data_IF_962968839379
#
_entry.id   IF_962968839379
#
_cell.length_a   1.000
_cell.length_b   1.000
_cell.length_c   1.000
_cell.angle_alpha   90.00
_cell.angle_beta   90.00
_cell.angle_gamma   90.00
#
_symmetry.space_group_name_H-M   'P 1'
#
loop_
_entity.id
_entity.type
_entity.pdbx_description
1 polymer ?
#
# COMPACT_ATOMS: atom_id res chain seq x y z
N UNK A 1 42.80 38.79 33.01
CA UNK A 1 42.83 37.68 32.01
C UNK A 1 42.40 36.26 32.10
N UNK A 2 42.63 35.88 33.32
CA UNK A 2 42.59 34.64 33.85
C UNK A 2 40.70 34.15 34.05
N UNK A 3 39.90 34.92 34.29
CA UNK A 3 38.31 35.33 34.23
C UNK A 3 37.59 34.83 32.91
N UNK A 4 38.14 35.87 31.82
CA UNK A 4 37.80 35.68 30.63
C UNK A 4 37.82 34.06 30.01
N UNK A 5 38.74 33.29 30.40
CA UNK A 5 38.98 31.81 30.21
C UNK A 5 37.98 30.54 30.68
N UNK A 6 37.75 31.28 31.71
CA UNK A 6 36.73 29.93 32.82
C UNK A 6 35.04 30.46 32.02
N UNK A 7 34.69 31.24 31.87
CA UNK A 7 33.31 31.84 30.75
C UNK A 7 33.21 31.07 29.24
N UNK A 8 34.26 30.97 28.87
CA UNK A 8 33.99 30.17 27.07
C UNK A 8 33.97 28.63 26.94
N UNK A 9 34.93 28.12 28.62
CA UNK A 9 34.93 26.80 28.46
C UNK A 9 33.27 26.27 28.86
N UNK A 10 32.68 27.15 29.92
CA UNK A 10 31.29 26.50 30.47
C UNK A 10 30.24 26.79 29.56
N UNK A 11 30.76 27.95 28.58
CA UNK A 11 29.33 27.86 27.24
C UNK A 11 29.28 26.38 26.32
N UNK A 12 30.96 26.34 26.42
CA UNK A 12 30.97 24.85 25.43
C UNK A 12 30.67 23.39 26.01
N UNK A 13 30.10 23.27 27.27
CA UNK A 13 30.08 22.59 27.45
C UNK A 13 28.33 22.06 27.72
N UNK A 14 27.21 22.94 27.30
CA UNK A 14 25.93 23.48 27.74
C UNK A 14 25.52 22.86 25.88
N UNK A 15 26.67 22.65 24.90
CA UNK A 15 25.89 22.51 23.94
C UNK A 15 26.09 20.84 23.23
N UNK A 16 26.49 19.71 24.04
CA UNK A 16 26.22 18.51 24.22
C UNK A 16 25.57 17.49 24.58
N UNK A 17 24.89 18.25 25.59
CA UNK A 17 23.51 17.78 25.75
C UNK A 17 22.46 17.53 25.99
N UNK A 18 21.37 16.48 24.88
CA UNK A 18 19.86 16.85 24.48
C UNK A 18 19.94 16.77 22.90
N UNK A 19 20.69 15.73 22.14
CA UNK A 19 20.32 15.74 21.26
C UNK A 19 19.85 14.11 20.77
N UNK A 20 19.01 13.67 21.59
CA UNK A 20 18.31 12.52 21.69
C UNK A 20 17.15 12.43 20.54
N UNK A 21 17.65 11.95 19.12
CA UNK A 21 16.53 12.32 18.24
C UNK A 21 15.35 11.10 19.18
N UNK A 22 14.82 11.57 19.54
CA UNK A 22 13.15 11.33 19.78
C UNK A 22 12.00 11.13 18.86
N UNK A 23 11.40 10.00 18.50
CA UNK A 23 10.87 9.90 17.56
C UNK A 23 12.17 8.75 16.03
N UNK A 24 13.18 8.49 16.47
CA UNK A 24 13.84 7.64 14.95
C UNK A 24 13.99 6.21 15.78
N UNK A 25 13.45 5.93 16.65
CA UNK A 25 13.33 4.42 17.03
C UNK A 25 11.94 3.97 16.48
N UNK A 26 12.20 2.78 16.20
CA UNK A 26 10.60 2.39 15.62
C UNK A 26 9.96 1.44 16.98
N UNK A 27 8.02 1.94 17.00
CA UNK A 27 7.81 1.82 18.23
C UNK A 27 7.57 -0.13 17.86
N UNK A 28 8.10 -0.73 18.50
CA UNK A 28 8.37 -2.08 18.68
C UNK A 28 7.56 -3.06 19.31
N UNK A 29 7.26 -3.85 18.43
CA UNK A 29 5.63 -4.96 19.11
C UNK A 29 6.41 -5.85 19.96
N UNK A 30 8.16 -6.24 19.91
CA UNK A 30 8.76 -7.07 21.02
C UNK A 30 9.01 -6.65 22.10
N UNK A 31 8.65 -4.83 22.57
CA UNK A 31 8.92 -4.25 23.28
C UNK A 31 8.17 -4.96 25.08
N UNK A 32 8.78 -5.15 26.14
CA UNK A 32 7.90 -5.23 26.63
C UNK A 32 7.49 -4.10 27.76
N UNK A 33 6.28 -3.94 28.19
CA UNK A 33 5.55 -3.14 29.30
C UNK A 33 6.48 -2.14 30.05
N UNK A 34 7.65 -3.01 30.79
CA UNK A 34 8.89 -2.84 31.53
C UNK A 34 9.66 -2.19 31.11
N UNK A 35 9.97 -2.32 29.68
CA UNK A 35 10.83 -1.19 28.72
C UNK A 35 10.71 -1.02 27.75
N UNK A 36 9.63 0.08 27.71
CA UNK A 36 8.74 0.28 26.37
C UNK A 36 9.81 0.85 25.94
N UNK A 37 10.12 0.92 24.29
CA UNK A 37 10.48 2.10 23.42
C UNK A 37 9.88 3.49 23.76
N UNK A 38 10.80 4.55 23.60
CA UNK A 38 10.42 6.05 23.85
C UNK A 38 9.15 6.65 22.75
N UNK A 39 8.78 5.77 22.21
CA UNK A 39 8.09 6.38 20.67
C UNK A 39 6.66 5.54 21.22
N UNK A 40 6.66 4.39 21.65
CA UNK A 40 5.18 3.74 22.68
C UNK A 40 4.98 4.90 23.92
N UNK A 41 5.67 5.77 24.25
CA UNK A 41 5.14 6.16 25.74
C UNK A 41 5.06 7.36 25.12
N UNK A 42 5.19 8.00 24.14
CA UNK A 42 4.73 9.26 23.75
C UNK A 42 4.03 9.40 22.52
N UNK A 43 3.34 7.77 22.31
CA UNK A 43 2.07 7.22 21.60
C UNK A 43 1.04 7.75 22.62
N UNK A 44 1.38 6.50 23.73
CA UNK A 44 0.40 6.60 25.19
C UNK A 44 -0.14 8.52 25.50
N UNK A 45 1.19 9.20 25.44
CA UNK A 45 0.74 10.16 26.18
C UNK A 45 0.33 11.38 24.98
N UNK A 46 0.22 11.47 23.83
CA UNK A 46 0.00 12.02 22.65
C UNK A 46 -1.87 11.80 22.41
N UNK A 47 -2.29 10.43 22.33
CA UNK A 47 -3.68 9.86 22.70
C UNK A 47 -4.20 9.23 23.91
N UNK A 48 -4.12 9.82 25.11
CA UNK A 48 -4.57 9.44 25.95
C UNK A 48 -5.14 8.31 26.57
N UNK A 49 -6.42 7.84 26.10
CA UNK A 49 -7.70 7.59 26.24
C UNK A 49 -7.54 6.40 25.11
N UNK A 50 -6.96 6.13 24.51
CA UNK A 50 -6.30 5.10 23.49
C UNK A 50 -5.80 3.43 24.10
N UNK A 51 -6.50 2.64 24.22
CA UNK A 51 -6.22 1.52 24.60
C UNK A 51 -5.32 0.68 23.85
N UNK A 52 -5.03 0.84 22.66
CA UNK A 52 -3.93 0.01 21.73
C UNK A 52 -3.22 1.09 20.50
N UNK A 53 -1.79 1.28 20.33
CA UNK A 53 -1.07 1.88 19.35
C UNK A 53 -0.66 0.90 18.54
N UNK A 54 -0.05 1.72 17.18
CA UNK A 54 0.79 0.92 16.48
C UNK A 54 2.07 0.46 16.82
N UNK A 55 2.45 -0.27 16.61
CA UNK A 55 3.68 -0.93 16.80
C UNK A 55 4.25 -1.54 15.58
N UNK A 56 5.39 -1.84 15.38
CA UNK A 56 6.29 -2.68 14.28
C UNK A 56 7.11 -3.87 14.78
N UNK A 57 6.41 -5.10 13.98
CA UNK A 57 7.11 -6.20 14.36
C UNK A 57 8.36 -6.44 13.31
N UNK A 58 8.83 -7.33 12.59
CA UNK A 58 9.97 -7.16 12.08
C UNK A 58 9.21 -6.66 10.13
N UNK A 59 9.99 -5.46 10.20
CA UNK A 59 10.13 -5.14 8.43
C UNK A 59 10.60 -5.98 7.39
N UNK A 60 9.86 -6.09 6.47
CA UNK A 60 10.06 -6.66 5.07
C UNK A 60 11.57 -6.11 4.65
N UNK A 61 12.52 -6.86 3.95
CA UNK A 61 13.83 -6.42 3.24
C UNK A 61 13.13 -5.44 2.59
N UNK A 62 14.01 -4.16 2.44
CA UNK A 62 13.98 -3.08 1.98
C UNK A 62 12.67 -2.11 2.50
N UNK A 63 12.13 -2.30 3.47
CA UNK A 63 11.00 -1.34 4.16
C UNK A 63 11.73 -0.74 5.36
N UNK A 64 12.00 0.36 5.45
CA UNK A 64 12.56 1.36 6.35
C UNK A 64 11.54 2.24 7.56
N UNK A 65 11.58 2.23 8.71
CA UNK A 65 10.81 3.24 9.27
C UNK A 65 11.86 4.47 9.15
N UNK A 66 10.96 5.38 8.96
CA UNK A 66 11.46 6.81 8.95
C UNK A 66 11.51 7.89 10.40
N UNK A 67 10.69 8.13 10.75
CA UNK A 67 10.45 9.01 11.62
C UNK A 67 8.80 9.28 12.41
N UNK A 68 8.87 9.24 13.82
CA UNK A 68 7.32 9.57 14.36
C UNK A 68 7.64 11.18 14.32
N UNK A 69 6.25 11.52 14.54
CA UNK A 69 5.94 12.23 15.10
C UNK A 69 4.74 12.53 16.05
N UNK A 70 4.59 13.78 16.83
CA UNK A 70 3.69 13.38 18.14
C UNK A 70 2.76 15.18 18.29
N UNK A 71 1.65 14.76 18.40
CA UNK A 71 1.01 16.07 19.09
C UNK A 71 -0.33 15.74 19.75
N UNK A 72 -0.74 16.57 20.56
CA UNK A 72 -1.70 16.04 21.37
C UNK A 72 -3.10 15.80 20.93
N UNK A 73 -3.61 14.60 20.67
CA UNK A 73 -5.04 13.86 19.82
C UNK A 73 -3.98 12.74 18.64
N UNK A 74 -2.57 12.97 18.49
CA UNK A 74 -2.50 12.13 17.12
C UNK A 74 -0.73 11.99 17.23
N UNK A 75 -0.47 10.98 17.06
CA UNK A 75 0.89 10.17 17.06
C UNK A 75 0.75 9.86 15.84
N UNK A 76 2.20 9.87 14.46
CA UNK A 76 1.83 9.58 13.36
C UNK A 76 3.13 8.96 12.85
N UNK A 77 3.41 8.26 11.98
CA UNK A 77 4.58 7.66 11.54
C UNK A 77 4.62 7.15 9.80
N UNK A 78 5.94 7.21 8.94
CA UNK A 78 5.70 6.13 7.85
C UNK A 78 6.52 5.27 7.58
N UNK A 79 6.39 4.46 6.58
CA UNK A 79 7.02 3.85 6.33
C UNK A 79 7.97 3.78 4.87
N UNK A 80 8.89 3.84 4.32
CA UNK A 80 9.70 3.91 3.08
C UNK A 80 9.74 2.62 2.47
N UNK A 81 9.96 2.29 1.20
CA UNK A 81 10.01 1.20 0.30
C UNK A 81 11.15 1.44 -0.88
N UNK A 82 12.12 0.76 -0.61
CA UNK A 82 13.12 0.90 -2.20
C UNK A 82 12.04 0.36 -3.12
N UNK A 83 11.19 -0.71 -3.22
CA UNK A 83 10.43 -1.24 -4.60
C UNK A 83 9.16 0.02 -4.29
N UNK A 84 8.41 0.63 -3.22
CA UNK A 84 7.08 1.17 -3.64
C UNK A 84 7.08 2.89 -3.10
N UNK A 85 8.30 3.28 -3.06
CA UNK A 85 8.72 4.50 -2.90
C UNK A 85 8.48 5.09 -1.47
N UNK A 86 9.12 6.52 -1.52
CA UNK A 86 9.16 7.27 0.02
C UNK A 86 7.44 7.32 0.71
N UNK A 87 7.41 7.04 1.74
CA UNK A 87 5.78 6.94 2.47
C UNK A 87 4.84 6.06 2.00
N UNK A 88 4.84 5.00 1.24
CA UNK A 88 4.11 4.04 0.81
C UNK A 88 3.34 3.60 1.51
N UNK A 89 3.16 3.94 3.17
CA UNK A 89 2.09 4.02 4.22
C UNK A 89 2.62 4.89 5.37
N UNK A 90 1.33 5.47 5.67
CA UNK A 90 1.23 6.35 6.65
C UNK A 90 0.46 6.22 7.93
N UNK A 91 0.93 5.97 8.91
CA UNK A 91 0.29 5.17 10.34
C UNK A 91 0.26 6.09 11.06
N UNK A 92 -1.34 6.16 11.03
CA UNK A 92 -2.00 7.97 12.67
C UNK A 92 -2.39 6.74 13.61
N UNK A 93 -2.52 7.21 14.81
CA UNK A 93 -2.94 7.02 15.91
C UNK A 93 -3.86 8.00 16.08
N UNK A 94 -5.25 8.07 16.57
CA UNK A 94 -5.89 9.36 16.65
C UNK A 94 -7.20 9.08 17.83
N UNK A 95 -7.59 9.95 18.18
CA UNK A 95 -8.52 9.75 19.47
C UNK A 95 -10.08 8.89 18.85
N UNK A 96 -10.04 9.75 17.32
CA UNK A 96 -11.62 8.83 16.65
C UNK A 96 -11.10 8.62 15.19
N UNK A 97 -11.90 7.67 14.13
CA UNK A 97 -11.65 8.15 12.93
C UNK A 97 -13.48 8.18 12.06
N UNK A 98 -13.20 8.50 11.18
CA UNK A 98 -14.39 8.27 10.40
C UNK A 98 -14.15 7.21 9.55
N UNK A 99 -15.37 6.25 9.47
CA UNK A 99 -15.33 5.08 8.37
C UNK A 99 -16.18 4.80 7.34
N UNK A 100 -16.69 6.31 7.33
CA UNK A 100 -17.88 6.05 6.34
C UNK A 100 -17.93 5.45 4.60
N UNK A 101 -18.18 4.44 4.51
CA UNK A 101 -17.63 3.95 2.87
C UNK A 101 -16.53 2.64 3.20
N UNK A 102 -16.14 2.80 4.54
CA UNK A 102 -15.60 1.43 4.66
C UNK A 102 -16.52 -0.08 5.05
N UNK A 103 -15.79 -0.99 4.27
CA UNK A 103 -16.10 -2.42 4.36
C UNK A 103 -15.69 -2.59 5.73
N UNK A 104 -16.59 -3.72 6.72
CA UNK A 104 -15.87 -4.70 7.47
C UNK A 104 -15.15 -6.02 6.92
N UNK A 105 -13.86 -6.08 7.53
CA UNK A 105 -12.91 -6.44 7.27
C UNK A 105 -12.78 -8.04 7.76
N UNK A 106 -12.23 -9.25 7.68
CA UNK A 106 -11.87 -9.99 8.47
C UNK A 106 -11.06 -9.85 10.13
N UNK A 107 -11.22 -10.10 11.15
CA UNK A 107 -11.09 -9.92 12.71
C UNK A 107 -9.19 -10.61 12.48
N UNK A 108 -8.49 -9.18 12.46
CA UNK A 108 -7.05 -9.69 12.55
C UNK A 108 -6.94 -9.38 14.17
N UNK A 109 -7.74 -8.90 15.32
CA UNK A 109 -7.58 -9.21 16.62
C UNK A 109 -8.48 -9.16 17.36
N UNK A 110 -8.85 -9.52 18.74
CA UNK A 110 -10.15 -9.99 18.93
C UNK A 110 -10.52 -8.94 19.38
N UNK A 111 -9.88 -7.91 20.00
CA UNK A 111 -10.35 -6.42 20.62
C UNK A 111 -9.75 -5.23 19.15
N UNK A 112 -9.71 -5.45 18.81
CA UNK A 112 -9.31 -4.26 17.39
C UNK A 112 -10.72 -4.82 16.23
N UNK A 113 -11.25 -4.15 15.71
CA UNK A 113 -11.96 -4.24 14.94
C UNK A 113 -11.61 -3.42 13.08
N UNK A 114 -11.72 -3.79 12.16
CA UNK A 114 -11.19 -3.56 11.16
C UNK A 114 -11.78 -3.50 10.39
N UNK A 115 -11.82 -2.25 9.09
CA UNK A 115 -12.51 -1.85 8.17
C UNK A 115 -11.40 -0.96 7.36
N UNK A 116 -11.88 -1.43 6.26
CA UNK A 116 -11.14 -1.19 5.04
C UNK A 116 -11.58 -0.18 4.23
N UNK A 117 -11.33 0.48 3.40
CA UNK A 117 -11.46 1.13 1.99
C UNK A 117 -10.51 0.67 0.77
N UNK A 118 -10.89 -0.06 0.36
CA UNK A 118 -9.96 -0.34 -1.10
C UNK A 118 -10.38 1.11 -1.89
N UNK A 119 -9.26 1.84 -2.43
CA UNK A 119 -9.35 2.40 -3.64
C UNK A 119 -9.03 2.10 -4.89
N UNK A 120 -7.81 0.93 -4.57
CA UNK A 120 -7.43 0.12 -5.82
C UNK A 120 -6.42 -0.45 -6.14
N UNK A 121 -6.64 -1.42 -6.19
CA UNK A 121 -6.04 -3.15 -5.91
C UNK A 121 -6.34 -3.27 -7.14
N UNK A 122 -4.74 -4.17 -7.92
CA UNK A 122 -4.03 -4.51 -9.18
C UNK A 122 -3.79 -5.87 -9.07
N UNK A 123 -4.80 -6.87 -8.38
CA UNK A 123 -4.54 -8.31 -8.32
C UNK A 123 -4.52 -8.86 -9.81
N UNK A 124 -5.18 -8.54 -10.72
CA UNK A 124 -5.28 -9.37 -12.08
C UNK A 124 -4.55 -8.09 -13.06
N UNK A 125 -4.31 -8.64 -14.31
CA UNK A 125 -3.80 -8.18 -15.58
C UNK A 125 -5.36 -7.67 -16.56
N UNK A 126 -5.91 -6.76 -16.16
CA UNK A 126 -6.99 -6.33 -16.93
C UNK A 126 -6.76 -6.46 -18.21
N UNK A 127 -7.42 -7.23 -19.42
CA UNK A 127 -7.34 -7.26 -21.24
C UNK A 127 -8.47 -7.54 -21.66
N UNK A 128 -8.66 -6.59 -22.44
CA UNK A 128 -9.95 -6.75 -22.93
C UNK A 128 -9.44 -7.15 -24.68
N UNK A 129 -10.27 -7.92 -25.19
CA UNK A 129 -10.34 -8.58 -26.31
C UNK A 129 -11.48 -7.90 -27.56
N UNK A 130 -11.30 -7.28 -28.39
CA UNK A 130 -12.26 -6.51 -29.40
C UNK A 130 -12.24 -7.36 -30.60
N UNK A 131 -12.87 -8.55 -30.74
CA UNK A 131 -12.96 -8.74 -32.27
C UNK A 131 -13.88 -8.05 -33.48
N UNK A 132 -13.22 -7.77 -34.58
CA UNK A 132 -13.44 -7.29 -35.42
C UNK A 132 -14.82 -7.60 -36.71
N UNK A 133 -15.45 -8.79 -36.20
CA UNK A 133 -16.38 -9.78 -36.64
C UNK A 133 -16.48 -10.98 -36.48
N UNK A 134 -17.70 -11.99 -36.80
CA UNK A 134 -17.85 -13.59 -36.13
C UNK A 134 -16.59 -14.50 -36.03
N UNK A 135 -16.16 -14.01 -37.10
CA UNK A 135 -14.80 -14.44 -37.63
C UNK A 135 -13.30 -14.54 -36.48
N UNK A 136 -13.00 -12.86 -36.34
CA UNK A 136 -12.35 -12.65 -35.11
C UNK A 136 -12.93 -13.17 -33.52
N UNK A 137 -14.25 -13.21 -33.37
CA UNK A 137 -14.63 -13.09 -32.08
C UNK A 137 -14.52 -14.90 -31.84
N UNK A 138 -14.30 -16.10 -32.68
CA UNK A 138 -13.69 -16.88 -32.14
C UNK A 138 -12.02 -17.47 -31.99
N UNK A 139 -11.42 -16.75 -32.99
CA UNK A 139 -10.37 -16.70 -32.42
C UNK A 139 -9.83 -15.38 -31.38
N UNK A 140 -10.89 -14.72 -30.54
CA UNK A 140 -10.36 -14.08 -29.58
C UNK A 140 -10.69 -14.82 -28.31
N UNK A 141 -11.61 -15.55 -28.00
CA UNK A 141 -12.10 -16.28 -27.31
C UNK A 141 -11.04 -17.74 -27.44
N UNK A 142 -10.35 -17.93 -28.37
CA UNK A 142 -9.12 -18.69 -28.24
C UNK A 142 -7.99 -18.08 -27.67
N UNK A 143 -7.69 -16.82 -27.59
CA UNK A 143 -6.79 -15.86 -27.17
C UNK A 143 -6.92 -15.75 -25.85
N UNK A 144 -8.59 -15.71 -25.33
CA UNK A 144 -9.11 -15.88 -23.43
C UNK A 144 -8.62 -16.95 -22.97
N UNK A 145 -9.17 -17.91 -23.87
CA UNK A 145 -8.66 -19.24 -23.18
C UNK A 145 -6.67 -19.26 -22.62
N UNK A 146 -6.34 -19.66 -23.48
CA UNK A 146 -4.94 -18.91 -23.86
C UNK A 146 -4.18 -18.07 -22.37
N UNK A 147 -4.55 -16.72 -22.12
CA UNK A 147 -4.05 -16.30 -21.07
C UNK A 147 -4.41 -16.43 -19.78
N UNK A 148 -6.04 -16.86 -19.81
CA UNK A 148 -6.64 -17.33 -18.26
C UNK A 148 -5.52 -18.47 -17.82
N UNK A 149 -5.08 -18.90 -18.20
CA UNK A 149 -3.48 -19.55 -17.56
C UNK A 149 -2.61 -19.03 -17.04
N UNK A 150 -2.59 -18.00 -17.47
CA UNK A 150 -0.94 -17.30 -17.45
C UNK A 150 -1.09 -16.10 -16.37
N UNK A 151 -0.10 -16.13 -16.20
CA UNK A 151 0.55 -14.90 -15.48
C UNK A 151 1.57 -14.16 -15.52
N UNK A 152 1.21 -12.76 -15.50
CA UNK A 152 2.39 -11.70 -15.33
C UNK A 152 3.17 -11.92 -13.99
N UNK A 153 4.27 -12.03 -14.11
CA UNK A 153 5.16 -11.73 -12.17
C UNK A 153 3.74 -12.71 -12.09
N UNK A 154 3.44 -12.61 -10.52
CA UNK A 154 1.88 -13.09 -9.50
C UNK A 154 0.88 -12.95 -9.48
N UNK A 155 0.88 -12.27 -11.05
CA UNK A 155 -0.97 -11.41 -11.15
C UNK A 155 -1.26 -12.20 -12.68
N UNK A 156 -2.70 -12.68 -12.44
CA UNK A 156 -3.66 -13.72 -13.49
C UNK A 156 -3.82 -12.52 -14.29
N UNK A 157 -3.86 -13.04 -15.36
CA UNK A 157 -5.00 -12.56 -16.38
C UNK A 157 -6.28 -12.14 -16.07
N UNK A 158 -7.34 -11.17 -16.09
CA UNK A 158 -8.59 -11.20 -15.97
C UNK A 158 -9.12 -10.49 -17.96
N UNK A 159 -9.37 -11.77 -18.97
CA UNK A 159 -9.76 -11.47 -19.66
C UNK A 159 -10.67 -11.22 -20.10
N UNK A 160 -11.47 -10.46 -20.82
CA UNK A 160 -12.84 -10.09 -20.97
C UNK A 160 -12.59 -10.06 -22.55
N UNK A 161 -13.51 -10.74 -23.01
CA UNK A 161 -13.88 -10.87 -24.52
C UNK A 161 -14.95 -9.90 -24.80
N UNK A 162 -14.82 -8.42 -25.47
CA UNK A 162 -15.90 -7.38 -25.75
C UNK A 162 -16.63 -8.11 -26.78
N UNK A 163 -17.61 -8.33 -26.51
CA UNK A 163 -18.60 -8.70 -28.17
C UNK A 163 -19.68 -7.91 -28.39
N UNK A 164 -19.55 -6.80 -27.77
CA UNK A 164 -21.35 -5.84 -27.95
C UNK A 164 -20.89 -5.57 -29.55
N UNK A 165 -22.18 -5.42 -30.00
CA UNK A 165 -22.57 -5.47 -31.18
C UNK A 165 -22.81 -4.09 -32.12
N UNK A 166 -20.98 -4.02 -33.03
CA UNK A 166 -21.08 -2.72 -33.86
C UNK A 166 -19.72 -2.40 -34.20
N UNK A 167 -18.97 -2.60 -35.29
CA UNK A 167 -17.84 -2.35 -35.51
C UNK A 167 -17.76 -0.65 -35.55
N UNK A 168 -18.63 -0.07 -35.89
CA UNK A 168 -18.78 1.14 -35.68
C UNK A 168 -18.34 1.76 -33.78
N UNK A 169 -18.15 1.17 -33.13
CA UNK A 169 -17.86 1.26 -31.65
C UNK A 169 -16.83 0.98 -31.43
N UNK A 170 -15.71 0.49 -31.93
CA UNK A 170 -14.51 0.16 -31.58
C UNK A 170 -13.62 0.93 -30.76
N UNK A 171 -14.06 2.55 -31.12
CA UNK A 171 -13.12 3.74 -30.17
C UNK A 171 -13.79 3.66 -28.69
N UNK A 172 -14.81 3.58 -28.76
CA UNK A 172 -16.08 3.60 -27.57
C UNK A 172 -15.71 2.53 -26.45
N UNK A 173 -15.82 1.54 -27.04
CA UNK A 173 -15.43 0.16 -26.73
C UNK A 173 -13.90 0.51 -25.71
N UNK A 174 -13.10 0.53 -26.82
CA UNK A 174 -11.58 1.08 -26.49
C UNK A 174 -11.43 1.65 -25.11
N UNK A 175 -12.27 3.05 -25.22
CA UNK A 175 -11.71 4.36 -24.35
C UNK A 175 -12.37 3.66 -23.18
N UNK A 176 -13.67 3.05 -22.86
CA UNK A 176 -13.89 1.96 -21.81
C UNK A 176 -13.42 1.07 -21.21
N UNK A 177 -12.50 0.32 -22.32
CA UNK A 177 -11.38 -0.53 -21.37
C UNK A 177 -10.07 0.12 -20.98
N UNK A 178 -9.86 1.12 -21.29
CA UNK A 178 -8.98 2.14 -20.67
C UNK A 178 -9.41 3.01 -19.65
N UNK A 179 -10.65 3.92 -19.73
CA UNK A 179 -11.02 3.97 -18.12
C UNK A 179 -10.96 2.83 -17.03
N UNK A 180 -10.85 2.05 -17.41
CA UNK A 180 -10.33 0.65 -16.31
C UNK A 180 -9.10 -0.34 -16.14
N UNK A 181 -8.26 0.90 -17.06
CA UNK A 181 -7.20 0.48 -17.01
C UNK A 181 -6.47 -0.63 -17.93
N UNK A 182 -7.39 -0.87 -18.49
CA UNK A 182 -7.36 -2.93 -19.44
C UNK A 182 -6.28 -2.34 -20.58
N UNK A 183 -5.12 -3.10 -20.43
CA UNK A 183 -4.93 -3.44 -22.30
C UNK A 183 -5.80 -4.08 -22.82
N UNK A 184 -6.05 -3.06 -24.24
CA UNK A 184 -6.74 -3.84 -25.23
C UNK A 184 -6.11 -4.53 -26.29
N UNK A 185 -6.31 -5.52 -26.72
CA UNK A 185 -6.13 -6.33 -27.80
C UNK A 185 -7.33 -6.24 -28.77
N UNK A 186 -6.77 -5.47 -30.74
CA UNK A 186 -7.92 -5.40 -31.85
C UNK A 186 -7.94 -7.18 -32.22
N UNK A 187 -8.82 -7.77 -32.43
CA UNK A 187 -8.47 -9.15 -33.23
C UNK A 187 -9.62 -8.43 -34.86
N UNK A 188 -8.67 -8.11 -35.49
CA UNK A 188 -9.19 -8.14 -37.11
C UNK A 188 -9.28 -9.75 -37.80
N UNK A 189 -9.52 -9.50 -39.47
CA UNK A 189 -9.45 -10.69 -40.39
C UNK A 189 -8.18 -11.35 -40.58
N UNK A 190 -7.13 -10.52 -41.02
CA UNK A 190 -5.65 -10.35 -40.58
C UNK A 190 -5.07 -11.25 -39.44
N UNK A 191 -5.22 -10.08 -38.71
CA UNK A 191 -5.22 -10.78 -36.88
C UNK A 191 -5.03 -12.57 -37.03
N UNK A 192 -6.60 -12.97 -37.57
CA UNK A 192 -6.90 -14.40 -37.27
C UNK A 192 -5.85 -14.96 -38.37
N UNK A 193 -5.39 -14.34 -39.78
CA UNK A 193 -4.21 -15.15 -40.24
C UNK A 193 -3.29 -15.54 -40.29
N UNK A 194 -2.44 -14.22 -39.35
CA UNK A 194 -1.33 -14.25 -39.02
C UNK A 194 -1.04 -14.85 -37.59
N UNK A 195 -2.12 -15.16 -36.80
CA UNK A 195 -2.15 -15.40 -35.78
C UNK A 195 -1.72 -14.31 -35.05
N UNK A 196 -1.94 -13.13 -34.78
CA UNK A 196 -1.34 -11.67 -33.71
C UNK A 196 -2.31 -11.40 -33.63
N UNK A 197 -2.50 -10.40 -32.41
CA UNK A 197 -3.19 -9.48 -32.49
C UNK A 197 -2.89 -7.95 -31.98
N UNK A 198 -3.44 -6.94 -32.65
CA UNK A 198 -3.32 -5.72 -32.36
C UNK A 198 -3.15 -4.93 -30.96
N UNK A 199 -2.19 -5.27 -30.09
CA UNK A 199 -2.37 -4.69 -28.80
C UNK A 199 -2.05 -2.69 -28.90
N UNK A 200 -2.77 -2.11 -27.98
CA UNK A 200 -3.13 -0.75 -27.50
C UNK A 200 -2.62 -0.86 -26.26
N UNK A 201 -2.56 0.11 -25.30
CA UNK A 201 -2.09 0.51 -24.44
C UNK A 201 -2.23 2.23 -24.50
N UNK A 202 -2.73 2.32 -23.11
CA UNK A 202 -3.38 3.64 -22.73
C UNK A 202 -2.05 4.78 -22.64
N UNK A 203 -0.86 4.61 -23.22
CA UNK A 203 0.91 5.24 -23.65
C UNK A 203 1.10 4.72 -24.43
N UNK A 204 1.33 3.88 -25.73
CA UNK A 204 1.85 3.69 -26.95
C UNK A 204 1.13 4.53 -27.66
N UNK A 205 2.12 5.24 -28.65
CA UNK A 205 1.56 6.45 -29.59
C UNK A 205 1.14 5.72 -30.81
N UNK A 206 1.57 4.54 -30.82
CA UNK A 206 1.23 3.57 -32.12
C UNK A 206 0.96 1.84 -31.92
N UNK A 207 -0.30 1.45 -32.66
CA UNK A 207 -0.82 0.31 -31.88
C UNK A 207 0.35 -0.71 -32.64
N UNK A 208 0.64 -1.54 -32.24
CA UNK A 208 1.71 -2.81 -32.55
C UNK A 208 0.81 -3.83 -32.68
N UNK A 209 1.26 -4.42 -33.59
CA UNK A 209 1.11 -6.08 -33.95
C UNK A 209 1.87 -6.81 -33.66
N UNK A 210 0.98 -7.97 -32.77
CA UNK A 210 2.10 -8.89 -31.49
C UNK A 210 1.63 -10.31 -32.32
N UNK A 211 2.44 -11.25 -31.53
CA UNK A 211 2.50 -12.40 -32.09
C UNK A 211 1.76 -12.69 -30.56
N UNK A 212 0.79 -13.89 -30.74
CA UNK A 212 -0.03 -14.23 -29.42
C UNK A 212 1.18 -14.60 -28.23
N UNK A 213 2.23 -15.98 -28.85
CA UNK A 213 3.70 -16.11 -28.30
C UNK A 213 4.14 -14.98 -27.02
N UNK A 214 4.47 -13.74 -28.20
CA UNK A 214 5.26 -12.92 -27.28
C UNK A 214 4.52 -11.66 -26.79
N UNK A 215 2.95 -11.94 -26.61
CA UNK A 215 1.69 -11.31 -25.93
C UNK A 215 2.27 -11.17 -24.33
N UNK A 216 2.75 -12.28 -23.96
CA UNK A 216 3.08 -12.34 -22.10
C UNK A 216 4.00 -11.25 -22.00
N UNK A 217 5.21 -11.24 -22.53
CA UNK A 217 6.81 -10.55 -22.67
C UNK A 217 6.55 -8.80 -23.13
N UNK A 218 5.42 -8.78 -23.56
CA UNK A 218 4.97 -7.07 -24.27
C UNK A 218 4.32 -6.67 -23.17
N UNK A 219 3.08 -7.34 -22.56
CA UNK A 219 2.37 -7.13 -21.60
C UNK A 219 2.86 -7.10 -19.81
N UNK A 220 4.33 -8.16 -19.62
CA UNK A 220 4.69 -7.44 -18.66
C UNK A 220 5.56 -6.05 -18.60
N UNK A 221 6.22 -5.54 -19.41
CA UNK A 221 6.84 -4.80 -19.54
C UNK A 221 6.26 -3.49 -19.53
N UNK A 222 5.44 -3.53 -19.99
CA UNK A 222 4.39 -1.91 -19.62
C UNK A 222 3.23 -1.99 -18.63
N UNK A 223 2.95 -3.08 -18.00
CA UNK A 223 1.98 -3.47 -16.54
C UNK A 223 2.79 -3.38 -15.75
N UNK A 224 4.35 -3.01 -15.45
CA UNK A 224 5.05 -3.11 -14.40
C UNK A 224 4.39 -1.90 -13.38
N UNK A 225 3.63 -1.12 -13.63
CA UNK A 225 3.25 -0.08 -12.55
C UNK A 225 2.05 -0.93 -11.43
N UNK A 226 2.18 -2.21 -10.71
CA UNK A 226 1.00 -2.68 -10.23
C UNK A 226 0.41 -1.75 -8.90
N UNK A 227 0.04 -1.34 -8.64
CA UNK A 227 -0.84 -0.45 -7.31
C UNK A 227 -1.37 -1.17 -6.44
N UNK A 228 -1.65 -0.64 -5.49
CA UNK A 228 -2.33 -1.24 -4.31
C UNK A 228 -2.70 0.47 -3.24
N UNK A 229 -3.66 0.88 -2.95
CA UNK A 229 -4.33 2.01 -2.57
C UNK A 229 -5.44 1.99 -1.65
N UNK A 230 -5.07 1.88 -0.15
CA UNK A 230 -6.09 1.57 0.72
C UNK A 230 -5.96 2.50 1.51
N UNK A 231 -7.03 2.58 2.49
CA UNK A 231 -6.68 2.61 3.93
C UNK A 231 -7.56 2.12 4.65
N UNK A 232 -6.84 2.06 5.60
CA UNK A 232 -7.30 0.57 6.52
C UNK A 232 -7.80 1.33 8.05
N UNK A 233 -8.34 0.93 8.83
CA UNK A 233 -8.98 1.90 10.25
C UNK A 233 -9.24 0.67 10.76
N UNK A 234 -8.67 0.63 12.00
CA UNK A 234 -8.97 -0.18 13.10
C UNK A 234 -9.47 0.34 14.37
N UNK A 235 -10.07 -0.04 14.85
CA UNK A 235 -10.85 0.75 15.88
C UNK A 235 -10.92 0.04 17.24
N UNK A 236 -11.06 0.96 18.74
CA UNK A 236 -10.93 0.31 19.71
C UNK A 236 -11.02 0.83 20.89
N UNK A 237 -11.48 1.04 22.22
CA UNK A 237 -11.90 1.65 23.22
C UNK A 237 -10.82 2.75 23.28
N UNK A 238 -11.65 4.07 22.69
CA UNK A 238 -10.70 5.19 23.22
C UNK A 238 -9.56 6.14 21.89
N UNK A 239 -9.70 4.86 20.90
CA UNK A 239 -9.02 5.75 20.00
C UNK A 239 -9.25 4.82 18.42
N UNK A 240 -8.58 5.26 17.11
CA UNK A 240 -8.62 4.32 16.00
C UNK A 240 -6.59 4.79 15.68
N UNK A 241 -6.19 3.16 14.69
CA UNK A 241 -5.12 3.54 14.17
C UNK A 241 -5.89 3.69 12.86
N UNK A 242 -5.31 4.42 11.69
CA UNK A 242 -5.43 4.95 10.71
C UNK A 242 -4.35 4.53 9.52
N UNK A 243 -4.31 3.66 8.71
CA UNK A 243 -2.93 2.96 7.55
C UNK A 243 -3.58 3.87 6.35
N UNK A 244 -3.07 4.88 6.03
CA UNK A 244 -3.01 5.41 4.58
C UNK A 244 -2.15 4.32 3.51
N UNK A 245 -2.04 4.02 2.86
CA UNK A 245 -1.24 2.78 2.05
C UNK A 245 -1.57 3.43 0.73
N UNK A 246 -0.29 3.72 -0.11
CA UNK A 246 0.14 4.12 -1.47
C UNK A 246 0.88 3.26 -2.00
N UNK A 247 1.09 2.45 -2.47
CA UNK A 247 2.44 1.50 -2.69
C UNK A 247 2.11 1.55 -4.31
N UNK A 248 2.72 1.95 -5.07
CA UNK A 248 3.24 1.49 -6.57
C UNK A 248 4.39 1.19 -6.92
N UNK A 249 4.76 0.33 -7.97
CA UNK A 249 6.25 -0.75 -8.18
C UNK A 249 5.76 -1.96 -7.40
N UNK A 250 6.72 -2.99 -7.90
CA UNK A 250 7.21 -4.15 -7.13
C UNK A 250 6.68 -4.74 -6.24
N UNK A 251 5.66 -5.55 -6.30
CA UNK A 251 5.47 -6.09 -4.82
C UNK A 251 4.05 -5.21 -4.45
N UNK A 252 3.67 -4.54 -4.74
CA UNK A 252 2.34 -3.95 -4.30
C UNK A 252 0.98 -5.29 -4.33
N UNK A 253 0.96 -5.63 -5.00
CA UNK A 253 0.15 -7.04 -5.26
C UNK A 253 0.19 -7.70 -3.79
N UNK A 254 1.33 -7.60 -3.34
CA UNK A 254 0.82 -8.49 -2.12
C UNK A 254 1.53 -7.72 -0.68
N UNK A 255 1.53 -6.39 -1.03
CA UNK A 255 1.57 -5.25 0.12
C UNK A 255 1.00 -5.77 1.45
N UNK A 256 -0.63 -6.02 1.44
CA UNK A 256 -1.52 -6.06 1.96
C UNK A 256 -1.71 -7.11 3.50
N UNK A 257 -0.65 -8.27 2.51
CA UNK A 257 -0.39 -9.44 3.69
C UNK A 257 0.94 -8.93 4.25
N UNK A 258 1.85 -8.34 3.82
CA UNK A 258 3.14 -8.03 4.24
C UNK A 258 2.83 -7.33 5.71
N UNK A 259 2.31 -6.38 5.19
CA UNK A 259 1.54 -4.80 6.20
C UNK A 259 0.98 -5.64 7.24
N UNK A 260 0.10 -6.41 7.34
CA UNK A 260 -0.45 -7.42 8.31
C UNK A 260 0.20 -8.56 8.97
N UNK A 261 1.80 -8.48 8.74
CA UNK A 261 2.62 -9.84 8.98
C UNK A 261 3.86 -7.99 9.72
N UNK A 262 3.93 -7.38 9.03
CA UNK A 262 4.57 -6.37 9.90
C UNK A 262 4.31 -5.01 10.85
N UNK A 263 2.90 -4.94 10.84
CA UNK A 263 2.24 -3.94 11.57
C UNK A 263 1.83 -5.00 13.17
N UNK A 264 1.57 -4.19 14.46
CA UNK A 264 0.66 -4.90 15.13
C UNK A 264 0.39 -4.17 16.09
N UNK A 265 -0.26 -4.11 17.19
CA UNK A 265 -0.93 -3.71 18.49
C UNK A 265 -0.25 -3.36 19.67
N UNK A 266 0.50 -2.91 20.40
CA UNK A 266 0.70 -2.44 21.56
C UNK A 266 -0.47 -2.06 22.86
N UNK A 267 -0.34 -2.85 23.60
CA UNK A 267 -1.23 -2.28 24.58
C UNK A 267 -0.77 -1.14 25.45
N UNK A 268 -1.39 -0.29 25.48
CA UNK A 268 -1.16 1.42 25.95
C UNK A 268 -1.63 1.55 27.32
N UNK A 269 -2.96 1.18 27.48
CA UNK A 269 -3.34 1.11 28.20
C UNK A 269 -2.52 0.37 29.88
N UNK A 270 -2.31 -1.15 29.41
CA UNK A 270 -1.12 -1.49 30.36
C UNK A 270 0.10 -1.02 30.84
N UNK A 271 0.33 -0.15 29.63
CA UNK A 271 1.68 0.64 29.85
C UNK A 271 1.54 1.74 30.97
N UNK A 272 0.09 2.90 30.44
CA UNK A 272 -0.37 3.57 31.81
C UNK A 272 -0.12 3.39 32.52
N UNK A 273 -0.84 2.19 32.83
CA UNK A 273 -0.88 1.16 34.19
C UNK A 273 0.33 0.92 34.87
N UNK A 274 1.31 0.50 34.18
CA UNK A 274 2.26 0.29 34.31
C UNK A 274 3.21 1.06 34.87
N UNK A 275 3.16 2.20 34.49
CA UNK A 275 3.83 3.70 34.74
C UNK A 275 2.97 4.62 35.88
N UNK A 276 2.05 4.29 36.45
CA UNK A 276 1.37 4.84 37.64
C UNK A 276 1.59 3.77 38.54
N UNK A 277 1.80 2.52 38.47
CA UNK A 277 2.39 1.55 39.33
C UNK A 277 3.87 1.97 39.88
N UNK A 278 4.30 2.73 39.16
CA UNK A 278 6.16 3.20 39.52
C UNK A 278 6.24 4.55 39.85
N UNK A 279 4.70 5.38 40.19
CA UNK A 279 4.62 6.56 40.62
C UNK A 279 4.76 8.01 39.12
N UNK A 280 4.64 7.43 38.41
CA UNK A 280 4.60 8.22 36.85
C UNK A 280 3.25 8.39 36.79
N UNK A 281 3.08 9.54 36.02
CA UNK A 281 1.86 10.48 35.91
C UNK A 281 2.51 10.02 34.23
N UNK A 282 1.51 9.59 33.54
CA UNK A 282 1.08 9.14 31.93
C UNK A 282 0.00 9.45 31.31
#
# INVERSE_FOLDING_TARGET
MRRTIALVAACAMLTAACASTLGRTAPRCSDSRDSPSGEVVLQAQAVAEATWGPCLNDLPVGWEYEHQEHKLGEARFWLDSDRMGDRFVTVRLVDSCDIAGADDAAESHPAVDRWVIEDRVDRNVPVVIIPLGDRPRNYALGIQVLLDGQTVGDRAFDVTVDDSAGPERIAERRDAAFARGAAVLVVDDLDVADNTATLMMDRADSPDRVEIDELEELLSDDLEKVSYTATWFHLFDGGCIVYEIDAEGPGADSVSFELDRALGFYNLEALREFGRSQGLDM
#
